data_IF_335859905235
#
_entry.id   IF_335859905235
#
_cell.length_a   1.000
_cell.length_b   1.000
_cell.length_c   1.000
_cell.angle_alpha   90.00
_cell.angle_beta   90.00
_cell.angle_gamma   90.00
#
_symmetry.space_group_name_H-M   'P 1'
#
loop_
_entity.id
_entity.type
_entity.pdbx_description
1 polymer ?
#
# COMPACT_ATOMS: atom_id res chain seq x y z
N UNK A 1 16.79 10.47 11.05
CA UNK A 1 16.52 9.51 9.34
C UNK A 1 14.81 9.39 9.73
N UNK A 2 14.13 10.03 8.90
CA UNK A 2 12.69 9.45 8.25
C UNK A 2 12.67 8.29 7.88
N UNK A 3 12.51 7.56 8.85
CA UNK A 3 11.86 5.89 8.32
C UNK A 3 10.41 6.24 8.77
N UNK A 4 9.89 6.46 7.13
CA UNK A 4 8.41 6.61 6.46
C UNK A 4 8.30 5.04 7.26
N UNK A 5 7.11 4.91 7.94
CA UNK A 5 6.49 3.50 8.14
C UNK A 5 6.20 2.85 7.19
N UNK A 6 7.01 1.68 6.42
CA UNK A 6 6.62 1.22 5.77
C UNK A 6 5.68 0.10 5.55
N UNK A 7 4.30 0.61 5.18
CA UNK A 7 3.46 -0.67 5.30
C UNK A 7 3.50 -1.26 4.44
N UNK A 8 3.94 -2.31 4.53
CA UNK A 8 3.94 -3.70 3.58
C UNK A 8 5.27 -4.02 2.51
N UNK A 9 6.64 -2.82 3.52
CA UNK A 9 8.02 -2.95 2.98
C UNK A 9 8.43 -4.18 3.93
N UNK A 10 7.66 -4.70 5.18
CA UNK A 10 8.09 -5.14 6.31
C UNK A 10 8.55 -6.76 5.28
N UNK A 11 7.51 -7.26 4.65
CA UNK A 11 7.60 -8.77 4.04
C UNK A 11 8.92 -8.57 3.17
N UNK A 12 9.29 -7.53 2.95
CA UNK A 12 10.36 -7.19 1.44
C UNK A 12 11.55 -7.23 2.22
N UNK A 13 11.37 -6.69 3.47
CA UNK A 13 12.93 -6.87 3.73
C UNK A 13 13.02 -7.44 4.78
N UNK A 14 12.13 -8.43 5.12
CA UNK A 14 12.66 -9.77 5.72
C UNK A 14 13.66 -10.74 4.94
N UNK A 15 12.47 -10.91 3.66
CA UNK A 15 13.38 -11.79 2.67
C UNK A 15 14.77 -11.71 2.32
N UNK A 16 14.17 -10.04 1.60
CA UNK A 16 15.69 -9.45 1.37
C UNK A 16 16.63 -9.45 2.41
N UNK A 17 16.70 -8.99 3.80
CA UNK A 17 17.46 -9.60 4.57
C UNK A 17 18.13 -10.94 4.64
N UNK A 18 17.47 -11.95 4.51
CA UNK A 18 17.48 -13.33 4.90
C UNK A 18 18.49 -14.06 3.30
N UNK A 19 18.05 -13.40 1.91
CA UNK A 19 18.51 -13.56 0.86
C UNK A 19 19.77 -12.94 0.23
N UNK A 20 19.79 -11.26 0.88
CA UNK A 20 20.61 -10.88 0.06
C UNK A 20 21.68 -10.06 1.33
N UNK A 21 21.56 -9.98 2.48
CA UNK A 21 22.42 -9.64 3.23
C UNK A 21 23.68 -10.63 4.35
N UNK A 22 24.59 -10.60 3.95
CA UNK A 22 25.74 -11.46 4.59
C UNK A 22 25.43 -11.51 6.01
N UNK A 23 25.66 -13.15 6.45
CA UNK A 23 25.46 -13.52 7.79
C UNK A 23 23.81 -13.70 8.51
N UNK A 24 22.90 -13.59 7.20
CA UNK A 24 21.55 -13.65 7.52
C UNK A 24 20.78 -15.26 6.76
N UNK A 25 21.35 -15.94 6.00
CA UNK A 25 21.06 -17.03 5.02
C UNK A 25 20.68 -17.77 5.97
N UNK A 26 21.31 -17.97 7.48
CA UNK A 26 20.94 -19.19 8.02
C UNK A 26 19.77 -18.69 9.15
N UNK A 27 19.68 -17.85 9.43
CA UNK A 27 18.78 -17.33 10.30
C UNK A 27 17.26 -17.33 9.72
N UNK A 28 16.40 -17.54 10.78
CA UNK A 28 14.83 -17.63 10.61
C UNK A 28 14.48 -16.14 10.41
N UNK A 29 13.28 -16.18 9.65
CA UNK A 29 12.86 -15.06 9.59
C UNK A 29 12.39 -14.32 11.17
N UNK A 30 12.05 -15.16 12.04
CA UNK A 30 11.38 -14.94 13.11
C UNK A 30 12.57 -14.41 14.15
N UNK A 31 14.17 -14.63 13.78
CA UNK A 31 14.99 -13.73 14.35
C UNK A 31 14.99 -13.34 14.08
N UNK A 32 15.18 -12.56 12.35
CA UNK A 32 15.35 -11.35 11.62
C UNK A 32 14.22 -10.50 12.29
N UNK A 33 12.99 -10.81 12.51
CA UNK A 33 12.14 -9.94 12.70
C UNK A 33 12.51 -9.12 14.34
N UNK A 34 13.05 -10.40 15.28
CA UNK A 34 13.16 -10.13 16.72
C UNK A 34 14.01 -9.11 16.88
N UNK A 35 14.84 -9.32 16.06
CA UNK A 35 16.32 -8.48 15.17
C UNK A 35 16.08 -7.13 15.09
N UNK A 36 15.52 -6.73 13.96
CA UNK A 36 14.53 -5.77 13.62
C UNK A 36 13.96 -4.96 14.87
N UNK A 37 13.27 -5.56 15.78
CA UNK A 37 12.71 -5.09 16.63
C UNK A 37 13.31 -4.55 17.67
N UNK A 38 14.62 -5.21 18.04
CA UNK A 38 16.05 -4.80 18.67
C UNK A 38 15.98 -3.09 18.23
N UNK A 39 15.81 -2.46 17.81
CA UNK A 39 16.27 -0.89 17.10
C UNK A 39 14.84 -0.15 17.15
N UNK A 40 14.02 -0.51 17.25
CA UNK A 40 13.04 0.48 17.27
C UNK A 40 12.12 0.42 18.99
N UNK A 41 11.84 1.31 19.74
CA UNK A 41 11.13 1.74 20.98
C UNK A 41 9.68 1.69 21.02
N UNK A 42 9.07 1.59 19.95
CA UNK A 42 7.74 1.79 19.29
C UNK A 42 7.55 0.91 18.12
N UNK A 43 6.46 -0.03 18.12
CA UNK A 43 6.20 -0.86 16.78
C UNK A 43 4.57 -0.46 16.07
N UNK A 44 4.22 -0.21 15.36
CA UNK A 44 2.53 -0.85 15.22
C UNK A 44 2.61 -1.60 13.70
N UNK A 45 1.13 -2.37 13.78
CA UNK A 45 1.47 -3.13 12.95
C UNK A 45 -0.43 -2.90 12.25
N UNK A 46 -0.51 -2.65 11.25
CA UNK A 46 -2.21 -3.29 10.21
C UNK A 46 -2.23 -4.92 10.31
N UNK A 47 -3.01 -5.67 10.84
CA UNK A 47 -3.09 -6.85 11.07
C UNK A 47 -3.85 -7.15 9.74
N UNK A 48 -4.48 -6.75 8.80
CA UNK A 48 -5.37 -7.32 7.84
C UNK A 48 -3.92 -6.92 6.29
N UNK A 49 -3.05 -6.49 6.83
CA UNK A 49 -1.62 -6.54 5.90
C UNK A 49 -0.93 -7.53 6.48
N UNK A 50 -0.24 -7.42 7.82
CA UNK A 50 0.83 -8.19 7.93
C UNK A 50 0.61 -9.64 8.93
N UNK A 51 -1.00 -9.48 9.90
CA UNK A 51 -1.58 -10.44 10.38
C UNK A 51 -2.22 -11.04 9.42
N UNK A 52 -2.82 -11.30 8.29
CA UNK A 52 -3.42 -11.92 7.69
C UNK A 52 -4.71 -12.05 8.06
N UNK A 53 -4.97 -11.11 8.91
CA UNK A 53 -6.68 -11.17 9.14
C UNK A 53 -7.56 -9.91 8.45
N UNK A 54 -8.79 -10.16 8.91
CA UNK A 54 -9.59 -9.02 8.07
C UNK A 54 -9.50 -7.71 8.52
N UNK A 55 -9.44 -7.48 9.98
CA UNK A 55 -9.36 -5.95 10.71
C UNK A 55 -8.59 -6.28 11.81
N UNK A 56 -7.68 -5.22 12.26
CA UNK A 56 -7.36 -5.05 13.67
C UNK A 56 -5.66 -4.56 13.18
N UNK A 57 -5.63 -4.38 14.41
CA UNK A 57 -3.61 -3.65 14.48
C UNK A 57 -3.55 -3.89 16.18
N UNK A 58 -2.10 -3.94 16.06
CA UNK A 58 -1.71 -3.29 17.91
C UNK A 58 -0.53 -2.37 17.60
N UNK A 59 -0.21 -1.73 18.75
CA UNK A 59 0.90 -1.04 19.21
C UNK A 59 1.77 -1.71 20.00
N UNK A 60 2.61 -1.92 20.00
CA UNK A 60 3.63 -2.75 20.84
C UNK A 60 4.68 -1.49 21.49
N UNK A 61 5.47 -1.41 22.40
CA UNK A 61 6.51 -0.71 23.10
C UNK A 61 7.30 -1.46 24.26
N UNK A 62 8.54 -0.84 24.10
CA UNK A 62 9.51 -1.05 25.20
C UNK A 62 9.22 -0.40 26.84
N UNK A 63 8.59 0.70 26.72
CA UNK A 63 8.31 1.27 27.73
C UNK A 63 7.10 1.38 28.30
N UNK A 64 6.73 0.83 29.34
CA UNK A 64 5.79 1.86 30.47
C UNK A 64 5.42 2.71 30.62
N UNK A 65 5.95 3.58 30.56
CA UNK A 65 5.92 5.41 30.66
C UNK A 65 4.89 5.79 29.27
N UNK A 66 5.89 4.86 27.58
CA UNK A 66 4.89 5.02 26.92
C UNK A 66 3.80 4.40 26.61
N UNK A 67 3.64 3.51 27.02
CA UNK A 67 2.09 2.30 27.35
C UNK A 67 1.31 3.44 28.15
N UNK A 68 1.76 3.99 29.25
CA UNK A 68 0.58 5.09 29.99
C UNK A 68 -0.04 5.95 28.94
N UNK A 69 1.06 6.65 28.35
CA UNK A 69 0.50 7.68 27.91
C UNK A 69 -0.14 7.29 26.72
N UNK A 70 0.31 6.51 26.14
CA UNK A 70 -0.73 5.76 24.42
C UNK A 70 -2.17 5.18 25.00
N UNK A 71 -2.45 4.94 26.18
CA UNK A 71 -3.23 3.87 26.81
C UNK A 71 -4.70 5.15 26.28
N UNK A 72 -4.85 6.02 26.78
CA UNK A 72 -5.66 7.33 26.71
C UNK A 72 -6.00 7.63 25.36
N UNK A 73 -5.05 7.83 24.26
CA UNK A 73 -5.05 7.84 22.57
C UNK A 73 -6.12 6.50 22.28
N UNK A 74 -5.08 5.39 22.69
CA UNK A 74 -6.25 4.23 21.89
C UNK A 74 -7.54 3.95 22.39
N UNK A 75 -7.87 4.64 23.58
CA UNK A 75 -9.69 4.02 23.86
C UNK A 75 -10.50 5.33 23.68
N UNK A 76 -9.76 6.18 22.91
CA UNK A 76 -10.55 7.69 22.44
C UNK A 76 -10.84 7.16 20.69
N UNK A 77 -9.36 6.46 20.33
CA UNK A 77 -9.62 6.72 19.15
C UNK A 77 -9.46 5.58 18.14
N UNK A 78 -9.52 4.37 18.86
CA UNK A 78 -9.17 2.99 18.59
C UNK A 78 -10.14 1.93 18.94
N UNK A 79 -9.79 1.94 20.44
CA UNK A 79 -10.71 1.39 21.39
C UNK A 79 -10.06 0.73 22.61
N UNK A 80 -10.43 -0.05 23.49
CA UNK A 80 -9.68 -0.76 24.70
C UNK A 80 -8.97 -1.32 24.44
N UNK A 81 -7.96 -1.02 25.51
CA UNK A 81 -6.57 -1.04 24.98
C UNK A 81 -6.09 -2.43 25.45
N UNK A 82 -6.59 -3.37 25.47
CA UNK A 82 -7.00 -5.00 26.01
C UNK A 82 -6.82 -5.72 24.38
N UNK A 83 -8.25 -5.29 23.47
CA UNK A 83 -8.26 -5.89 22.22
C UNK A 83 -8.56 -4.68 21.38
N UNK A 84 -8.67 -3.64 21.55
CA UNK A 84 -9.58 -2.25 20.46
C UNK A 84 -10.55 -3.03 19.90
N UNK A 85 -11.16 -3.18 20.17
CA UNK A 85 -12.90 -3.40 19.51
C UNK A 85 -12.66 -5.00 18.89
N UNK A 86 -11.69 -5.32 18.85
CA UNK A 86 -11.71 -7.15 18.13
C UNK A 86 -12.51 -7.92 18.70
N UNK A 87 -13.27 -9.05 17.67
CA UNK A 87 -13.64 -10.58 18.52
C UNK A 87 -12.35 -11.08 18.62
N UNK A 88 -13.06 -12.25 19.78
CA UNK A 88 -11.86 -13.59 20.24
C UNK A 88 -10.94 -14.06 18.76
N UNK A 89 -12.77 -13.82 17.98
CA UNK A 89 -11.94 -15.17 16.74
C UNK A 89 -11.15 -14.39 15.78
N UNK A 90 -11.34 -12.56 15.78
CA UNK A 90 -10.21 -12.25 15.02
C UNK A 90 -8.75 -12.10 15.63
N UNK A 91 -8.62 -11.78 17.29
CA UNK A 91 -7.45 -12.07 18.37
C UNK A 91 -6.77 -13.81 17.75
N UNK A 92 -7.65 -14.26 17.84
CA UNK A 92 -6.87 -16.14 17.65
C UNK A 92 -6.54 -15.89 15.94
N UNK A 93 -7.07 -15.16 14.67
CA UNK A 93 -7.04 -15.32 13.71
C UNK A 93 -5.20 -14.38 13.81
N UNK A 94 -5.33 -13.61 14.82
CA UNK A 94 -4.36 -12.61 14.09
C UNK A 94 -3.17 -13.66 15.22
N UNK A 95 -3.08 -14.10 15.49
CA UNK A 95 -2.07 -14.38 16.57
C UNK A 95 -1.36 -15.80 15.53
N UNK A 96 -2.00 -16.65 14.93
CA UNK A 96 -2.27 -17.37 13.71
C UNK A 96 -0.70 -16.79 12.81
N UNK A 97 -2.05 -15.92 12.41
CA UNK A 97 -1.30 -14.71 11.08
C UNK A 97 0.12 -14.59 11.34
N UNK A 98 0.25 -13.93 12.26
CA UNK A 98 1.48 -13.42 13.02
C UNK A 98 2.66 -14.44 13.06
N UNK A 99 2.72 -15.95 13.23
CA UNK A 99 2.94 -17.18 13.38
C UNK A 99 3.35 -17.14 11.66
N UNK A 100 2.27 -17.61 11.03
CA UNK A 100 2.68 -17.74 9.15
C UNK A 100 3.29 -16.75 8.85
N UNK A 101 3.23 -15.39 8.91
CA UNK A 101 3.76 -14.05 8.12
C UNK A 101 5.38 -13.97 8.66
N UNK A 102 6.15 -15.17 9.61
CA UNK A 102 7.59 -15.81 9.76
C UNK A 102 7.89 -16.61 8.75
N UNK A 103 7.23 -17.42 8.28
CA UNK A 103 7.29 -18.67 7.47
C UNK A 103 8.01 -17.82 6.18
N UNK A 104 9.25 -18.50 5.93
CA UNK A 104 9.97 -17.84 4.35
C UNK A 104 9.10 -18.10 2.92
N UNK A 105 8.21 -19.50 2.79
CA UNK A 105 7.14 -19.74 1.59
C UNK A 105 6.43 -18.93 2.29
N UNK A 106 5.77 -18.33 2.83
CA UNK A 106 4.97 -17.17 2.86
C UNK A 106 4.89 -15.88 1.84
N UNK A 107 5.95 -15.63 2.26
CA UNK A 107 6.77 -14.20 2.26
C UNK A 107 6.95 -14.20 0.59
N UNK A 108 7.44 -15.98 0.16
CA UNK A 108 8.04 -15.73 -1.40
C UNK A 108 6.97 -15.83 -1.91
N UNK A 109 5.70 -16.45 -1.59
CA UNK A 109 4.91 -17.08 -2.44
C UNK A 109 4.24 -15.25 -2.73
N UNK A 110 4.30 -14.33 -1.58
CA UNK A 110 3.49 -13.08 -2.30
C UNK A 110 4.47 -12.07 -2.53
N UNK A 111 5.23 -12.18 -2.70
CA UNK A 111 6.59 -11.51 -3.41
C UNK A 111 6.82 -12.01 -4.53
N UNK A 112 6.65 -13.07 -5.15
CA UNK A 112 6.46 -14.25 -6.54
C UNK A 112 5.36 -13.21 -7.00
N UNK A 113 4.21 -12.73 -6.49
CA UNK A 113 2.37 -12.43 -7.22
C UNK A 113 3.19 -11.07 -7.76
N UNK A 114 3.59 -10.17 -6.58
CA UNK A 114 4.34 -8.99 -7.17
C UNK A 114 4.77 -9.14 -7.74
N UNK A 115 6.34 -9.67 -7.88
CA UNK A 115 6.86 -9.49 -9.27
C UNK A 115 5.93 -10.29 -10.57
N UNK A 116 5.52 -11.06 -10.62
CA UNK A 116 4.68 -11.43 -11.49
C UNK A 116 4.04 -10.10 -12.18
N UNK A 117 3.60 -9.80 -11.27
CA UNK A 117 3.15 -8.12 -11.79
C UNK A 117 3.74 -7.46 -12.95
N UNK A 118 5.00 -7.00 -11.90
CA UNK A 118 6.10 -6.22 -12.72
C UNK A 118 6.48 -6.81 -13.53
N UNK A 119 7.09 -8.32 -13.96
CA UNK A 119 7.04 -8.70 -15.45
C UNK A 119 6.01 -8.74 -15.88
N UNK A 120 4.84 -8.81 -15.97
CA UNK A 120 4.10 -8.25 -17.05
C UNK A 120 4.13 -7.19 -17.68
N UNK A 121 3.86 -6.46 -16.79
CA UNK A 121 4.16 -5.02 -16.86
C UNK A 121 4.97 -4.43 -17.76
N UNK A 122 6.77 -5.22 -17.42
CA UNK A 122 7.83 -4.77 -18.29
C UNK A 122 7.48 -5.57 -19.61
N UNK A 123 6.77 -6.84 -19.69
CA UNK A 123 6.67 -7.34 -20.90
C UNK A 123 5.87 -6.19 -21.91
N UNK A 124 4.42 -5.70 -20.94
CA UNK A 124 3.85 -4.26 -22.05
C UNK A 124 3.98 -3.51 -22.21
N UNK A 125 5.56 -2.75 -21.65
CA UNK A 125 5.66 -1.76 -21.70
C UNK A 125 5.39 -0.56 -20.82
N UNK A 126 4.42 -1.20 -20.05
CA UNK A 126 3.67 -0.29 -18.98
C UNK A 126 4.41 0.07 -17.56
N UNK A 127 4.74 1.59 -17.60
CA UNK A 127 5.86 2.18 -16.87
C UNK A 127 5.28 2.06 -15.28
N UNK A 128 6.35 1.48 -14.43
CA UNK A 128 5.72 1.75 -12.51
C UNK A 128 7.14 1.90 -12.37
N UNK A 129 7.01 2.53 -10.75
CA UNK A 129 7.97 2.35 -10.29
C UNK A 129 8.80 1.34 -9.56
N UNK A 130 10.26 1.51 -9.93
CA UNK A 130 11.14 0.47 -9.91
C UNK A 130 11.93 0.24 -8.39
N UNK A 131 12.14 -1.08 -8.21
CA UNK A 131 12.27 -2.28 -8.05
C UNK A 131 10.67 -2.30 -7.68
N UNK A 132 9.84 -3.21 -8.23
CA UNK A 132 8.54 -3.68 -7.36
C UNK A 132 8.85 -4.01 -5.96
N UNK A 133 7.38 -3.57 -5.65
CA UNK A 133 7.81 -3.74 -3.94
C UNK A 133 7.05 -4.58 -3.33
N UNK A 134 6.71 -5.40 -2.18
CA UNK A 134 6.36 -6.83 -1.93
C UNK A 134 4.71 -6.99 -1.38
N UNK A 135 3.86 -5.73 -1.61
CA UNK A 135 2.82 -5.36 -1.33
C UNK A 135 1.64 -4.99 -2.81
N UNK A 136 3.09 -4.47 -2.98
CA UNK A 136 1.79 -3.54 -4.59
C UNK A 136 2.58 -3.22 -5.25
N UNK A 137 2.29 -2.74 -6.79
CA UNK A 137 3.00 -2.22 -7.79
C UNK A 137 2.70 -0.66 -7.83
N UNK A 138 3.28 0.27 -8.25
CA UNK A 138 2.87 1.93 -8.50
C UNK A 138 3.16 2.26 -9.61
N UNK A 139 2.04 2.10 -10.48
CA UNK A 139 1.95 2.61 -11.61
C UNK A 139 2.36 4.13 -12.07
N UNK A 140 3.18 4.21 -13.32
CA UNK A 140 3.82 5.77 -13.16
C UNK A 140 2.62 6.49 -13.83
N UNK A 141 1.66 6.92 -13.92
CA UNK A 141 0.63 7.42 -13.88
C UNK A 141 0.89 8.53 -15.19
N UNK A 142 1.78 9.60 -14.90
CA UNK A 142 2.56 10.35 -15.94
C UNK A 142 3.02 9.99 -17.27
N UNK A 143 3.86 8.99 -16.74
CA UNK A 143 3.93 8.07 -18.28
C UNK A 143 3.11 6.94 -18.68
N UNK A 144 2.13 7.12 -18.33
CA UNK A 144 1.19 6.24 -18.57
C UNK A 144 0.31 7.33 -19.92
N UNK A 145 -0.44 8.13 -19.24
CA UNK A 145 -1.09 9.59 -19.65
C UNK A 145 -0.27 11.10 -19.43
N UNK A 146 0.88 11.07 -20.51
CA UNK A 146 1.42 11.98 -20.31
C UNK A 146 1.20 13.63 -21.08
N UNK A 147 -0.12 13.10 -21.69
CA UNK A 147 -0.75 14.15 -21.99
C UNK A 147 -1.85 15.34 -21.58
N UNK A 148 -2.15 14.75 -20.34
CA UNK A 148 -3.20 14.67 -19.53
C UNK A 148 -2.28 16.03 -18.60
N UNK A 149 -3.41 17.16 -18.29
CA UNK A 149 -2.24 18.60 -17.60
C UNK A 149 -2.80 18.05 -16.34
N UNK A 150 -1.74 18.07 -15.18
CA UNK A 150 -1.57 17.81 -14.10
C UNK A 150 -3.13 18.26 -13.16
N UNK A 151 -3.73 19.36 -13.21
CA UNK A 151 -5.06 20.55 -12.83
C UNK A 151 -5.66 19.12 -13.09
N UNK A 152 -6.02 18.26 -13.79
CA UNK A 152 -6.85 16.75 -13.98
C UNK A 152 -6.69 15.67 -13.25
N UNK A 153 -5.67 15.81 -12.36
CA UNK A 153 -5.22 14.68 -11.39
C UNK A 153 -4.89 13.40 -12.26
N UNK A 154 -4.13 12.77 -12.98
CA UNK A 154 -3.59 12.19 -13.56
C UNK A 154 -3.54 11.05 -13.40
N UNK A 155 -3.16 10.67 -11.82
CA UNK A 155 -3.35 9.29 -11.50
C UNK A 155 -4.55 8.74 -10.94
N UNK A 156 -5.55 9.83 -10.29
CA UNK A 156 -7.15 9.63 -10.64
C UNK A 156 -8.07 8.75 -11.45
N UNK A 157 -7.18 9.73 -12.84
CA UNK A 157 -7.59 9.35 -13.90
C UNK A 157 -7.26 8.17 -14.50
N UNK A 158 -6.30 7.74 -14.06
CA UNK A 158 -5.97 6.36 -14.32
C UNK A 158 -6.32 5.79 -13.73
N UNK A 159 -6.84 5.63 -12.25
CA UNK A 159 -7.31 4.52 -11.22
C UNK A 159 -8.78 4.54 -12.12
N UNK A 160 -9.83 5.52 -12.26
CA UNK A 160 -11.04 5.26 -13.00
C UNK A 160 -11.16 4.32 -14.04
N UNK A 161 -10.36 5.02 -15.56
CA UNK A 161 -9.85 4.05 -16.45
C UNK A 161 -9.52 2.45 -16.48
N UNK A 162 -8.90 2.71 -15.06
CA UNK A 162 -8.47 0.95 -14.71
C UNK A 162 -9.86 0.33 -14.56
N UNK A 163 -10.79 1.52 -13.25
CA UNK A 163 -12.06 0.09 -13.01
C UNK A 163 -12.95 0.11 -13.69
N UNK A 164 -13.08 1.47 -15.20
CA UNK A 164 -14.02 0.97 -15.88
C UNK A 164 -13.63 -0.32 -17.55
N UNK A 165 -12.75 -0.43 -17.43
CA UNK A 165 -11.76 -1.38 -18.11
C UNK A 165 -12.25 -2.93 -17.86
N UNK A 166 -11.97 -2.50 -16.26
CA UNK A 166 -11.86 -4.27 -15.70
C UNK A 166 -12.62 -4.55 -14.41
N UNK A 167 -13.28 -3.34 -13.56
CA UNK A 167 -13.67 -2.80 -12.54
C UNK A 167 -12.28 -3.29 -11.22
N UNK A 168 -11.23 -2.97 -11.82
CA UNK A 168 -9.81 -3.03 -11.24
C UNK A 168 -9.73 -1.85 -10.01
N UNK A 169 -9.88 -1.95 -8.73
CA UNK A 169 -9.58 -0.50 -7.93
C UNK A 169 -8.37 -0.40 -7.12
N UNK A 170 -7.43 0.90 -7.79
CA UNK A 170 -6.51 1.34 -7.58
C UNK A 170 -6.41 2.32 -6.43
N UNK A 171 -5.50 3.07 -5.75
CA UNK A 171 -5.40 3.90 -5.16
C UNK A 171 -4.38 5.01 -5.77
N UNK A 172 -5.25 6.00 -5.50
CA UNK A 172 -4.59 7.38 -5.98
C UNK A 172 -3.21 8.07 -5.52
N UNK A 173 -2.15 7.79 -5.38
CA UNK A 173 -0.91 8.14 -4.49
C UNK A 173 -0.35 9.52 -5.64
N UNK A 174 -1.25 10.82 -5.71
CA UNK A 174 -0.96 12.26 -6.44
C UNK A 174 -1.06 13.26 -5.47
N UNK A 175 -1.57 13.74 -6.96
CA UNK A 175 -2.16 15.11 -5.99
C UNK A 175 -3.44 15.65 -5.19
N UNK A 176 -4.09 14.14 -5.36
CA UNK A 176 -5.52 14.43 -4.37
C UNK A 176 -4.65 14.05 -3.29
N UNK A 177 -3.81 12.84 -3.04
CA UNK A 177 -3.57 12.10 -1.95
C UNK A 177 -2.42 13.85 -1.15
N UNK A 178 -1.58 14.08 -1.97
CA UNK A 178 -1.07 15.61 -1.95
C UNK A 178 -1.48 16.52 -1.01
N UNK A 179 -3.00 16.71 -1.03
CA UNK A 179 -3.65 17.82 -0.25
C UNK A 179 -3.18 19.14 -1.31
N UNK A 180 -4.34 19.94 -0.56
CA UNK A 180 -4.05 21.27 -0.78
C UNK A 180 -2.68 21.97 0.29
N UNK A 181 -2.05 23.04 0.18
CA UNK A 181 -1.11 23.80 0.59
C UNK A 181 -1.70 24.21 2.10
N UNK A 182 -1.63 24.27 2.94
CA UNK A 182 -2.33 24.60 4.10
C UNK A 182 -2.47 26.56 4.42
N UNK A 183 -1.23 26.81 3.35
CA UNK A 183 -1.37 28.50 4.07
C UNK A 183 -2.06 29.30 2.13
N UNK A 184 -1.92 28.59 1.22
CA UNK A 184 -2.40 29.20 -0.01
C UNK A 184 -3.42 28.53 -0.38
N UNK A 185 -3.95 27.83 0.34
CA UNK A 185 -5.03 26.46 -0.36
C UNK A 185 -5.19 25.84 -2.15
N UNK A 186 -3.75 26.06 -2.47
CA UNK A 186 -3.61 25.74 -3.65
C UNK A 186 -3.31 24.12 -3.49
N UNK A 187 -3.91 23.75 -4.71
CA UNK A 187 -3.42 22.00 -4.89
C UNK A 187 -1.78 22.22 -5.37
N UNK A 188 -1.52 21.36 -4.08
CA UNK A 188 0.10 20.76 -4.41
C UNK A 188 0.20 19.46 -5.68
N UNK A 189 0.85 19.49 -5.67
CA UNK A 189 1.27 18.66 -7.62
C UNK A 189 2.49 18.03 -7.27
N UNK A 190 2.91 17.06 -6.36
CA UNK A 190 3.65 15.90 -6.24
C UNK A 190 4.45 15.72 -7.48
N UNK A 191 5.79 15.84 -7.38
CA UNK A 191 7.06 15.18 -8.98
C UNK A 191 6.64 13.86 -9.57
N UNK A 192 5.56 12.74 -8.30
CA UNK A 192 5.45 11.60 -9.05
C UNK A 192 3.82 11.21 -8.67
N UNK A 193 2.97 11.06 -9.70
CA UNK A 193 1.49 10.76 -9.67
C UNK A 193 1.80 9.03 -10.19
N UNK A 194 1.22 8.52 -8.88
CA UNK A 194 1.47 7.06 -9.06
C UNK A 194 -0.50 6.28 -9.04
N UNK A 195 -0.59 5.34 -9.73
CA UNK A 195 -1.79 4.51 -9.05
C UNK A 195 -1.26 3.44 -8.40
N UNK A 196 -1.52 3.12 -7.00
CA UNK A 196 -0.84 1.97 -6.20
C UNK A 196 -1.91 0.82 -6.39
N UNK A 197 -1.68 -0.24 -7.47
CA UNK A 197 -2.04 -1.43 -7.13
C UNK A 197 -1.97 -2.42 -5.99
N UNK A 198 -2.10 -2.71 -5.33
CA UNK A 198 -2.21 -3.17 -3.49
C UNK A 198 -2.46 -4.43 -4.05
N UNK A 199 -1.93 -5.44 -3.68
CA UNK A 199 -2.01 -6.90 -3.90
C UNK A 199 -2.34 -7.59 -2.33
N UNK A 200 -3.17 -7.91 -1.65
CA UNK A 200 -3.24 -8.75 -0.56
C UNK A 200 -2.97 -9.80 -0.58
N UNK A 201 -2.40 -10.25 0.87
CA UNK A 201 -2.76 -11.53 0.87
C UNK A 201 -3.49 -12.66 1.08
N UNK A 202 -3.01 -14.10 0.15
CA UNK A 202 -4.27 -15.03 0.02
C UNK A 202 -5.55 -14.82 -0.74
N UNK A 203 -5.59 -13.49 -1.51
CA UNK A 203 -6.72 -12.91 -2.20
C UNK A 203 -6.72 -13.44 -3.45
N UNK A 204 -5.84 -13.17 -3.78
CA UNK A 204 -5.81 -13.18 -5.92
C UNK A 204 -5.01 -14.43 -5.92
N UNK A 205 -5.22 -15.18 -7.02
CA UNK A 205 -4.64 -16.39 -7.85
C UNK A 205 -3.86 -15.57 -8.88
N UNK A 206 -2.69 -16.03 -9.47
CA UNK A 206 -1.87 -15.60 -10.68
C UNK A 206 -2.93 -15.17 -11.59
N UNK A 207 -4.15 -15.62 -12.37
CA UNK A 207 -4.78 -15.73 -12.97
C UNK A 207 -5.38 -14.72 -12.39
N UNK A 208 -5.92 -13.92 -11.22
CA UNK A 208 -6.29 -12.30 -11.44
C UNK A 208 -4.86 -11.38 -11.25
N UNK A 209 -4.01 -11.88 -11.22
CA UNK A 209 -2.94 -10.77 -11.53
C UNK A 209 -2.45 -10.86 -12.50
N UNK A 210 -2.76 -11.98 -13.94
CA UNK A 210 -2.76 -11.84 -15.23
C UNK A 210 -3.81 -11.01 -15.86
N UNK A 211 -4.71 -10.74 -15.19
CA UNK A 211 -6.17 -10.07 -15.71
C UNK A 211 -6.13 -8.69 -15.58
N UNK A 212 -4.97 -8.20 -14.02
CA UNK A 212 -4.59 -6.82 -13.78
C UNK A 212 -3.74 -6.04 -14.73
N UNK A 213 -2.62 -6.81 -15.10
CA UNK A 213 -1.77 -6.57 -16.16
C UNK A 213 -2.14 -6.51 -17.55
N UNK A 214 -3.30 -7.17 -17.80
CA UNK A 214 -3.66 -7.19 -19.10
C UNK A 214 -5.25 -5.74 -19.31
N UNK A 215 -5.14 -5.41 -17.98
CA UNK A 215 -5.81 -4.06 -17.97
C UNK A 215 -4.75 -2.97 -18.00
N UNK A 216 -4.26 -3.07 -17.56
CA UNK A 216 -3.17 -1.89 -17.78
C UNK A 216 -2.35 -1.95 -19.23
N UNK A 217 -2.30 -2.98 -19.68
CA UNK A 217 -1.86 -2.98 -21.27
C UNK A 217 -2.96 -2.43 -21.88
N UNK A 218 -4.11 -2.46 -21.97
CA UNK A 218 -5.32 -2.04 -22.79
C UNK A 218 -5.43 -0.30 -22.86
N UNK A 219 -5.32 -0.59 -21.34
CA UNK A 219 -5.26 1.29 -21.04
C UNK A 219 -3.83 1.51 -21.95
N UNK A 220 -2.93 1.24 -21.42
CA UNK A 220 -1.66 1.71 -21.86
C UNK A 220 -1.60 1.76 -23.79
N UNK A 221 -2.21 0.76 -24.59
CA UNK A 221 -2.27 0.95 -25.63
C UNK A 221 -3.32 1.95 -26.25
N UNK A 222 -4.39 2.31 -25.69
CA UNK A 222 -5.22 3.39 -25.93
C UNK A 222 -5.32 4.16 -25.49
N UNK A 223 -4.05 4.71 -24.59
CA UNK A 223 -3.61 5.75 -23.79
C UNK A 223 -3.39 6.88 -24.39
N UNK A 224 -3.43 7.09 -25.64
CA UNK A 224 -4.05 8.82 -26.53
C UNK A 224 -5.18 9.09 -26.92
N UNK A 225 -6.31 8.31 -26.49
CA UNK A 225 -7.67 8.61 -26.49
C UNK A 225 -8.26 8.84 -25.29
N UNK A 226 -6.98 8.70 -24.14
CA UNK A 226 -7.40 9.53 -22.89
C UNK A 226 -6.80 10.59 -23.07
N UNK A 227 -7.88 11.92 -23.19
CA UNK A 227 -7.90 13.29 -23.76
C UNK A 227 -7.85 14.04 -22.87
N UNK A 228 -9.04 13.36 -21.47
CA UNK A 228 -9.35 14.46 -20.54
C UNK A 228 -9.76 13.65 -19.63
N UNK A 229 -9.57 14.26 -18.04
CA UNK A 229 -9.13 13.55 -16.79
C UNK A 229 -10.41 14.56 -15.86
N UNK A 230 -10.30 14.68 -15.24
CA UNK A 230 -11.25 15.06 -13.70
C UNK A 230 -10.91 16.43 -12.95
N UNK A 231 -12.08 16.96 -12.72
CA UNK A 231 -12.63 17.95 -11.59
C UNK A 231 -12.98 17.60 -10.39
N UNK A 232 -12.50 18.69 -9.51
CA UNK A 232 -13.08 18.56 -7.91
C UNK A 232 -14.39 19.44 -7.95
N UNK A 233 -15.20 18.80 -7.79
CA UNK A 233 -16.62 19.15 -7.33
C UNK A 233 -17.33 19.46 -5.80
N UNK A 234 -16.84 18.66 -5.01
CA UNK A 234 -16.66 18.81 -3.87
C UNK A 234 -15.32 18.25 -3.13
N UNK A 235 -14.97 18.53 -2.22
CA UNK A 235 -14.12 18.23 -0.79
C UNK A 235 -14.39 18.83 0.30
N UNK A 236 -14.46 17.82 1.30
CA UNK A 236 -14.04 18.05 2.92
C UNK A 236 -12.62 18.88 2.89
N UNK A 237 -12.86 19.84 4.32
CA UNK A 237 -11.84 20.64 5.05
C UNK A 237 -10.61 19.62 4.80
N UNK A 238 -10.69 18.35 5.71
CA UNK A 238 -9.90 17.54 5.98
C UNK A 238 -10.30 16.33 5.58
N UNK A 239 -9.19 15.23 5.26
CA UNK A 239 -9.16 13.94 4.62
C UNK A 239 -9.68 14.09 3.37
N UNK A 240 -9.47 15.05 2.31
CA UNK A 240 -9.69 15.33 1.12
C UNK A 240 -9.51 14.13 0.11
N UNK A 241 -8.71 12.88 0.56
CA UNK A 241 -8.28 11.92 -0.57
C UNK A 241 -9.50 10.97 -0.15
N UNK A 242 -10.13 11.25 0.59
CA UNK A 242 -11.67 9.76 1.25
C UNK A 242 -12.83 10.83 1.00
N UNK A 243 -12.71 11.64 0.86
CA UNK A 243 -14.12 12.70 0.79
C UNK A 243 -14.65 13.53 -0.49
N UNK A 244 -13.54 13.57 -1.48
CA UNK A 244 -13.34 14.17 -2.78
C UNK A 244 -14.54 13.63 -3.71
N UNK A 245 -15.15 14.37 -4.48
CA UNK A 245 -16.06 14.24 -5.48
C UNK A 245 -15.43 15.17 -6.52
N UNK A 246 -16.11 13.89 -7.89
CA UNK A 246 -15.14 14.54 -9.53
C UNK A 246 -15.99 14.39 -10.10
N UNK A 247 -15.92 15.23 -11.08
CA UNK A 247 -16.69 14.82 -12.63
C UNK A 247 -15.88 15.14 -13.51
N UNK A 248 -16.38 14.22 -14.36
CA UNK A 248 -15.13 14.11 -15.76
C UNK A 248 -15.34 15.25 -16.47
N UNK A 249 -14.09 16.21 -17.61
CA UNK A 249 -14.19 17.02 -18.15
C UNK A 249 -14.74 16.94 -19.06
#
# INVERSE_FOLDING_TARGET
RDVAPSRGLGDVYKRQIKTREAGYADKTIKEIVREIYTYADIMTISAKKDGVVNMGGFVAMRSEELYKRAMTFSIMFEGYVTYGGMSGRDMDALAVGLDENTEFEQLDARIRQVKLLGDLLDEYGVPYQRPAGGHAIFVDAKKVLPNLPKEQFIAQTLAVELYLEAGIRGVEIGSILADRDPDTHENRYPRLELLRLAIPRRVYSDNHIRVIAAACRNIYERRAEITTGYRITFEAPILRHFTVELDKI
#
